data_IF_539502067633
#
_entry.id   IF_539502067633
#
_cell.length_a   1.000
_cell.length_b   1.000
_cell.length_c   1.000
_cell.angle_alpha   90.00
_cell.angle_beta   90.00
_cell.angle_gamma   90.00
#
_symmetry.space_group_name_H-M   'P 1'
#
loop_
_entity.id
_entity.type
_entity.pdbx_description
1 polymer ?
#
# COMPACT_ATOMS: atom_id res chain seq x y z
N UNK A 1 49.37 -26.79 -35.50
CA UNK A 1 48.94 -26.86 -34.33
C UNK A 1 48.14 -25.62 -34.24
N UNK A 2 47.25 -25.39 -35.21
CA UNK A 2 46.06 -24.27 -34.89
C UNK A 2 44.48 -24.43 -35.10
N UNK A 3 44.35 -25.72 -35.13
CA UNK A 3 42.52 -25.90 -35.60
C UNK A 3 42.20 -26.65 -33.79
N UNK A 4 42.74 -27.06 -33.22
CA UNK A 4 42.31 -27.41 -31.92
C UNK A 4 41.79 -26.68 -30.86
N UNK A 5 42.99 -25.08 -30.92
CA UNK A 5 42.86 -24.24 -29.77
C UNK A 5 41.40 -22.93 -30.24
N UNK A 6 41.21 -23.51 -31.54
CA UNK A 6 39.67 -22.54 -32.33
C UNK A 6 38.68 -23.27 -31.56
N UNK A 7 38.25 -24.48 -31.46
CA UNK A 7 37.09 -25.59 -31.04
C UNK A 7 37.20 -25.11 -29.49
N UNK A 8 37.88 -25.03 -28.60
CA UNK A 8 38.27 -25.27 -27.22
C UNK A 8 37.99 -24.11 -26.55
N UNK A 9 38.19 -22.53 -27.16
CA UNK A 9 37.58 -21.43 -26.87
C UNK A 9 36.35 -21.23 -27.23
N UNK A 10 35.35 -21.84 -28.79
CA UNK A 10 33.95 -21.58 -29.03
C UNK A 10 33.14 -22.45 -28.30
N UNK A 11 33.63 -23.33 -27.37
CA UNK A 11 32.87 -23.96 -26.29
C UNK A 11 32.60 -23.49 -25.13
N UNK A 12 33.65 -23.21 -24.89
CA UNK A 12 33.83 -21.99 -23.79
C UNK A 12 33.02 -21.24 -23.41
N UNK A 13 32.61 -20.31 -24.67
CA UNK A 13 32.11 -19.51 -25.02
C UNK A 13 30.64 -19.94 -24.68
N UNK A 14 30.34 -20.01 -25.65
CA UNK A 14 28.70 -21.38 -25.64
C UNK A 14 28.40 -21.74 -24.32
N UNK A 15 29.24 -22.34 -23.77
CA UNK A 15 28.91 -23.08 -22.07
C UNK A 15 28.40 -21.43 -21.01
N UNK A 16 29.22 -20.58 -21.15
CA UNK A 16 28.98 -19.43 -20.75
C UNK A 16 28.18 -18.52 -20.55
N UNK A 17 27.87 -18.86 -22.28
CA UNK A 17 26.60 -17.72 -22.91
C UNK A 17 25.58 -18.89 -22.64
N UNK A 18 25.28 -20.05 -22.35
CA UNK A 18 24.06 -21.10 -22.24
C UNK A 18 23.95 -21.14 -20.20
N UNK A 19 25.22 -20.86 -19.18
CA UNK A 19 24.82 -20.50 -18.27
C UNK A 19 24.36 -19.27 -17.97
N UNK A 20 24.98 -17.92 -18.46
CA UNK A 20 24.58 -16.76 -18.44
C UNK A 20 22.38 -17.33 -18.64
N UNK A 21 22.19 -17.05 -19.77
CA UNK A 21 21.03 -17.34 -20.36
C UNK A 21 20.22 -18.07 -19.47
N UNK A 22 20.56 -19.03 -18.68
CA UNK A 22 19.55 -20.17 -17.72
C UNK A 22 19.96 -18.75 -16.68
N UNK A 23 20.93 -18.44 -16.31
CA UNK A 23 20.76 -16.96 -14.94
C UNK A 23 20.01 -16.10 -15.06
N UNK A 24 20.15 -15.69 -16.34
CA UNK A 24 18.61 -14.39 -16.73
C UNK A 24 17.23 -15.62 -16.49
N UNK A 25 17.04 -16.74 -17.33
CA UNK A 25 15.68 -17.23 -17.17
C UNK A 25 15.17 -17.24 -15.66
N UNK A 26 16.13 -18.01 -14.91
CA UNK A 26 15.98 -17.86 -13.57
C UNK A 26 15.80 -16.85 -12.62
N UNK A 27 16.34 -15.65 -12.53
CA UNK A 27 16.39 -14.37 -12.27
C UNK A 27 14.81 -13.69 -13.00
N UNK A 28 14.55 -14.00 -14.16
CA UNK A 28 13.30 -13.92 -14.60
C UNK A 28 12.14 -14.38 -13.70
N UNK A 29 12.69 -15.74 -13.87
CA UNK A 29 11.36 -16.38 -13.04
C UNK A 29 11.65 -16.21 -11.64
N UNK A 30 12.23 -15.64 -10.79
CA UNK A 30 11.98 -15.73 -9.82
C UNK A 30 11.61 -14.14 -9.06
N UNK A 31 11.45 -13.19 -10.57
CA UNK A 31 10.98 -11.57 -9.91
C UNK A 31 9.53 -11.96 -10.56
N UNK A 32 8.93 -12.74 -11.78
CA UNK A 32 7.60 -12.72 -12.08
C UNK A 32 6.69 -12.38 -10.88
N UNK A 33 5.90 -11.47 -10.59
CA UNK A 33 4.91 -12.08 -9.68
C UNK A 33 4.07 -13.15 -8.95
N UNK A 34 3.79 -14.02 -8.10
CA UNK A 34 3.23 -15.01 -7.45
C UNK A 34 2.09 -14.60 -6.74
N UNK A 35 0.90 -14.40 -7.33
CA UNK A 35 -0.35 -14.90 -6.37
C UNK A 35 -0.59 -15.62 -5.91
N UNK A 36 -1.21 -15.67 -4.03
CA UNK A 36 -1.75 -16.75 -3.20
C UNK A 36 -2.57 -16.69 -2.31
N UNK A 37 -3.04 -16.80 -1.82
CA UNK A 37 -4.43 -17.17 -0.40
C UNK A 37 -4.23 -17.91 0.45
N UNK A 38 -4.07 -16.97 1.67
CA UNK A 38 -4.00 -17.51 3.24
C UNK A 38 -5.30 -17.49 3.84
N UNK A 39 -5.64 -18.39 4.33
CA UNK A 39 -7.43 -18.29 5.33
C UNK A 39 -6.94 -18.16 6.71
N UNK A 40 -6.74 -17.23 7.27
CA UNK A 40 -6.90 -17.13 8.84
C UNK A 40 -8.47 -17.61 9.39
N UNK A 41 -8.17 -19.09 9.78
CA UNK A 41 -9.26 -19.74 10.58
C UNK A 41 -9.87 -19.37 11.31
N UNK A 42 -9.82 -18.55 12.02
CA UNK A 42 -10.07 -18.41 13.32
C UNK A 42 -10.12 -16.74 14.00
N UNK A 43 -10.16 -15.76 12.84
CA UNK A 43 -9.73 -14.59 12.98
C UNK A 43 -10.57 -13.77 13.68
N UNK A 44 -10.29 -13.20 14.68
CA UNK A 44 -10.66 -12.17 16.35
C UNK A 44 -10.65 -10.85 15.83
N UNK A 45 -11.58 -10.17 15.35
CA UNK A 45 -12.12 -8.83 14.96
C UNK A 45 -11.67 -8.38 16.61
N UNK A 46 -11.82 -7.13 16.44
CA UNK A 46 -11.95 -6.29 18.26
C UNK A 46 -13.19 -6.17 18.09
N UNK A 47 -13.98 -6.01 17.13
CA UNK A 47 -15.92 -5.81 17.50
C UNK A 47 -15.81 -6.98 18.07
N UNK A 48 -15.37 -8.21 18.42
CA UNK A 48 -15.79 -9.11 18.98
C UNK A 48 -15.76 -10.40 18.39
N UNK A 49 -16.28 -10.35 17.05
CA UNK A 49 -16.22 -11.09 16.04
C UNK A 49 -15.39 -12.05 15.92
N UNK A 50 -16.06 -13.59 15.52
CA UNK A 50 -14.93 -14.33 14.84
C UNK A 50 -15.54 -15.02 13.79
N UNK A 51 -14.62 -15.52 12.62
CA UNK A 51 -14.46 -15.65 11.46
C UNK A 51 -13.38 -16.38 10.63
N UNK A 52 -13.22 -16.85 9.64
CA UNK A 52 -12.36 -17.22 8.60
C UNK A 52 -12.24 -16.08 7.91
N UNK A 53 -10.93 -15.58 7.58
CA UNK A 53 -10.46 -14.48 7.05
C UNK A 53 -9.46 -14.98 5.71
N UNK A 54 -10.04 -14.95 4.53
CA UNK A 54 -8.78 -15.11 3.26
C UNK A 54 -8.29 -13.61 3.26
N UNK A 55 -6.76 -13.68 3.36
CA UNK A 55 -6.01 -12.58 2.84
C UNK A 55 -5.38 -13.42 1.44
N UNK A 56 -5.55 -12.55 0.31
CA UNK A 56 -4.73 -12.31 -0.45
C UNK A 56 -3.86 -11.49 -0.90
N UNK A 57 -2.85 -12.01 -1.72
CA UNK A 57 -1.35 -11.68 -1.39
C UNK A 57 -0.77 -11.72 -2.90
N UNK A 58 0.28 -10.52 -3.03
CA UNK A 58 1.33 -11.21 -4.49
C UNK A 58 2.09 -11.13 -3.71
N UNK A 59 3.24 -11.65 -4.08
CA UNK A 59 5.28 -11.87 -3.38
C UNK A 59 5.52 -11.66 -5.05
N UNK A 60 6.80 -11.24 -5.09
CA UNK A 60 7.92 -11.24 -6.06
C UNK A 60 9.15 -11.85 -5.17
N UNK A 61 9.93 -12.39 -5.93
CA UNK A 61 11.43 -12.58 -5.13
C UNK A 61 11.21 -13.63 -4.39
N UNK A 62 12.41 -14.19 -3.32
CA UNK A 62 12.20 -15.11 -2.04
C UNK A 62 12.57 -14.69 -0.62
N UNK A 63 11.93 -15.35 0.21
CA UNK A 63 12.95 -15.12 1.56
C UNK A 63 14.01 -15.64 1.48
N UNK A 64 15.28 -14.88 2.71
CA UNK A 64 16.20 -15.42 2.03
C UNK A 64 16.60 -15.41 4.11
N UNK A 65 17.13 -16.71 4.62
CA UNK A 65 17.36 -16.26 5.94
C UNK A 65 18.67 -16.47 6.82
N UNK A 66 18.96 -15.87 7.71
CA UNK A 66 20.43 -16.07 8.19
C UNK A 66 20.32 -16.98 8.94
N UNK A 67 21.88 -17.29 9.38
CA UNK A 67 22.07 -18.81 10.43
C UNK A 67 21.07 -18.91 11.63
N UNK A 68 20.47 -18.08 12.25
CA UNK A 68 19.91 -18.53 13.08
C UNK A 68 17.77 -18.78 12.45
N UNK A 69 18.00 -18.37 11.17
CA UNK A 69 16.53 -18.39 10.52
C UNK A 69 15.80 -17.51 10.57
N UNK A 70 16.10 -16.41 10.94
CA UNK A 70 15.62 -15.05 10.70
C UNK A 70 15.51 -14.52 9.27
N UNK A 71 14.43 -14.04 8.80
CA UNK A 71 14.06 -13.31 7.19
C UNK A 71 15.00 -11.75 7.18
N UNK A 72 15.61 -11.96 6.52
CA UNK A 72 16.64 -10.51 6.07
C UNK A 72 16.14 -9.62 5.20
N UNK A 73 15.18 -10.55 4.73
CA UNK A 73 14.93 -9.14 3.05
C UNK A 73 13.48 -9.22 2.74
N UNK A 74 12.71 -9.48 3.63
CA UNK A 74 11.08 -9.03 3.06
C UNK A 74 10.87 -7.73 3.36
N UNK A 75 9.97 -7.43 2.54
CA UNK A 75 9.64 -6.05 2.59
C UNK A 75 7.94 -6.40 2.38
N UNK A 76 7.02 -5.90 3.46
CA UNK A 76 5.81 -5.48 3.28
C UNK A 76 5.04 -4.07 2.83
N UNK A 77 4.86 -4.24 1.30
CA UNK A 77 3.86 -3.14 0.82
C UNK A 77 2.53 -2.95 1.14
N UNK A 78 2.04 -1.82 1.58
CA UNK A 78 0.42 -1.97 1.79
C UNK A 78 0.04 -0.55 0.84
N UNK A 79 -1.35 -1.24 0.23
CA UNK A 79 -2.08 -0.21 -0.07
C UNK A 79 -3.20 0.75 0.17
N UNK A 80 -3.67 1.71 -0.32
CA UNK A 80 -4.16 2.57 -0.11
C UNK A 80 -5.97 2.21 -0.05
N UNK A 81 -6.42 3.29 0.41
CA UNK A 81 -8.14 3.19 0.99
C UNK A 81 -8.78 2.73 -0.66
N UNK A 82 -9.35 1.82 -0.84
CA UNK A 82 -10.23 1.09 -1.90
C UNK A 82 -9.15 0.95 -3.22
N UNK A 83 -7.65 0.48 -2.78
CA UNK A 83 -7.38 -0.24 -3.50
C UNK A 83 -6.65 -1.65 -3.33
N UNK A 84 -5.47 -2.10 -3.96
CA UNK A 84 -5.00 -3.51 -3.74
C UNK A 84 -3.77 -3.75 -4.19
N UNK A 85 -3.25 -5.05 -3.94
CA UNK A 85 -2.21 -5.48 -4.61
C UNK A 85 -1.69 -4.98 -6.28
N UNK A 86 -2.85 -4.77 -7.14
CA UNK A 86 -2.28 -4.71 -8.03
C UNK A 86 -1.85 -2.78 -8.72
N UNK A 87 -2.31 -2.29 -7.49
CA UNK A 87 -1.66 -1.00 -7.41
C UNK A 87 0.08 -0.57 -7.42
N UNK A 88 0.66 -1.39 -6.64
CA UNK A 88 1.98 -1.39 -6.95
C UNK A 88 3.10 -2.71 -8.04
N UNK A 89 1.42 -3.06 -9.10
CA UNK A 89 2.52 -3.50 -10.51
C UNK A 89 2.47 -2.60 -11.46
N UNK A 90 1.76 -1.62 -11.58
CA UNK A 90 1.97 -0.52 -12.60
C UNK A 90 3.28 0.29 -12.25
N UNK A 91 3.76 -0.08 -13.87
CA UNK A 91 5.00 0.58 -14.56
C UNK A 91 5.45 2.08 -13.47
N UNK A 92 4.40 2.66 -12.93
CA UNK A 92 5.19 4.22 -12.50
C UNK A 92 4.93 3.56 -11.11
N UNK A 93 5.28 2.28 -10.76
CA UNK A 93 5.62 2.18 -9.48
C UNK A 93 6.71 0.75 -9.65
N UNK A 94 6.30 -0.30 -10.22
CA UNK A 94 6.85 -1.58 -9.64
C UNK A 94 7.89 -1.10 -11.18
N UNK A 95 7.87 -0.85 -12.22
CA UNK A 95 8.84 -0.12 -13.28
C UNK A 95 10.24 0.69 -12.87
N UNK A 96 10.09 1.34 -11.70
CA UNK A 96 10.85 2.25 -10.97
C UNK A 96 11.63 1.25 -10.23
N UNK A 97 11.04 0.38 -8.97
CA UNK A 97 11.36 -0.12 -7.89
C UNK A 97 11.90 -1.33 -7.96
N UNK A 98 11.70 -2.14 -8.70
CA UNK A 98 10.94 -4.00 -8.15
C UNK A 98 12.34 -4.32 -9.51
N UNK A 99 12.66 -4.16 -10.53
CA UNK A 99 13.56 -4.22 -11.65
C UNK A 99 14.92 -4.82 -10.88
N UNK A 100 15.83 -5.32 -11.95
CA UNK A 100 17.51 -5.50 -10.95
C UNK A 100 18.29 -4.53 -11.06
N UNK A 101 18.67 -3.96 -9.85
CA UNK A 101 19.48 -2.98 -9.98
C UNK A 101 18.51 -1.37 -9.14
N UNK A 102 17.54 -1.86 -9.09
CA UNK A 102 16.59 -0.90 -8.49
C UNK A 102 16.16 -1.01 -7.22
N UNK A 103 15.76 0.27 -6.12
CA UNK A 103 15.68 -0.14 -4.69
C UNK A 103 15.30 -1.24 -4.00
N UNK A 104 14.21 -1.98 -4.45
CA UNK A 104 13.71 -2.70 -4.22
C UNK A 104 13.40 -3.51 -5.26
N UNK A 105 15.10 -4.33 -5.50
CA UNK A 105 15.27 -5.05 -6.83
C UNK A 105 14.93 -6.64 -6.17
N UNK A 106 13.71 -7.18 -7.15
CA UNK A 106 13.20 -8.40 -6.68
C UNK A 106 14.18 -10.05 -6.43
N UNK A 107 14.98 -9.86 -7.18
CA UNK A 107 16.44 -10.30 -7.21
C UNK A 107 16.91 -10.65 -5.77
N UNK A 108 16.85 -9.40 -4.88
CA UNK A 108 17.09 -9.53 -3.89
C UNK A 108 16.39 -9.50 -2.24
N UNK A 109 15.33 -8.82 -2.58
CA UNK A 109 14.77 -8.80 -1.71
C UNK A 109 12.84 -9.35 -2.12
N UNK A 110 12.53 -9.80 -1.21
CA UNK A 110 11.22 -10.64 -0.88
C UNK A 110 9.75 -9.56 -0.46
N UNK A 111 9.78 -9.37 -1.68
CA UNK A 111 8.76 -8.74 -1.72
C UNK A 111 7.24 -9.13 -1.31
N UNK A 112 6.31 -8.29 -0.65
CA UNK A 112 4.95 -9.06 -0.03
C UNK A 112 4.18 -7.92 -0.08
N UNK A 113 3.20 -7.96 -0.67
CA UNK A 113 2.03 -6.89 -1.62
C UNK A 113 0.90 -7.42 -0.86
N UNK A 114 -0.01 -7.79 0.50
CA UNK A 114 -1.29 -7.93 0.75
C UNK A 114 -2.42 -7.44 0.16
N UNK A 115 -3.69 -7.92 -0.11
CA UNK A 115 -4.69 -6.70 -0.25
C UNK A 115 -5.35 -6.79 1.01
N UNK A 116 -5.73 -5.96 1.24
CA UNK A 116 -5.71 -5.63 3.09
C UNK A 116 -7.22 -6.05 3.31
N UNK A 117 -7.72 -6.81 4.44
CA UNK A 117 -8.87 -7.17 4.84
C UNK A 117 -9.83 -5.85 4.17
N UNK A 118 -10.97 -6.41 3.53
CA UNK A 118 -11.73 -5.29 3.24
C UNK A 118 -11.83 -5.20 1.79
N UNK A 119 -10.64 -5.34 1.12
CA UNK A 119 -10.37 -4.88 -0.08
C UNK A 119 -9.97 -5.95 -1.14
N UNK A 120 -9.20 -5.94 -2.10
CA UNK A 120 -9.15 -6.50 -3.32
C UNK A 120 -9.78 -7.98 -3.49
N UNK A 121 -9.11 -8.71 -3.53
CA UNK A 121 -9.73 -10.44 -3.11
C UNK A 121 -9.36 -10.86 -1.53
N UNK A 122 -9.08 -10.14 -0.87
CA UNK A 122 -9.17 -10.30 0.37
C UNK A 122 -10.73 -10.88 1.06
N UNK A 123 -10.98 -10.96 2.14
CA UNK A 123 -12.63 -11.21 2.58
C UNK A 123 -13.02 -9.83 2.71
N UNK A 124 -13.82 -9.65 2.11
CA UNK A 124 -14.55 -8.01 2.11
C UNK A 124 -15.87 -8.27 2.22
N UNK A 125 -16.91 -7.18 2.32
CA UNK A 125 -18.48 -7.10 2.72
C UNK A 125 -19.37 -7.67 1.57
N UNK A 126 -18.40 -7.33 0.23
CA UNK A 126 -19.04 -7.74 -0.98
C UNK A 126 -19.03 -9.15 -1.11
N UNK A 127 -17.93 -10.06 -0.51
CA UNK A 127 -18.16 -11.68 -0.93
C UNK A 127 -19.27 -12.54 -0.44
N UNK A 128 -20.50 -11.93 0.06
CA UNK A 128 -21.60 -12.36 0.60
C UNK A 128 -22.67 -12.29 2.11
N UNK A 129 -21.61 -11.45 3.00
CA UNK A 129 -21.65 -11.02 4.19
C UNK A 129 -22.39 -9.45 3.87
N UNK A 130 -22.12 -8.95 3.04
CA UNK A 130 -22.75 -7.65 2.66
C UNK A 130 -22.56 -7.06 4.17
N UNK A 131 -23.50 -6.17 4.47
CA UNK A 131 -23.93 -5.20 5.90
C UNK A 131 -23.64 -6.21 7.21
N UNK A 132 -23.70 -7.01 7.07
CA UNK A 132 -23.53 -8.56 8.00
C UNK A 132 -21.70 -8.52 8.39
N UNK A 133 -21.33 -8.45 7.58
CA UNK A 133 -19.32 -8.49 7.45
C UNK A 133 -19.34 -7.71 9.03
N UNK A 134 -18.33 -8.66 9.64
CA UNK A 134 -17.65 -7.89 10.54
C UNK A 134 -17.38 -6.59 10.61
N UNK A 135 -17.32 -5.45 11.44
CA UNK A 135 -17.25 -4.30 11.75
C UNK A 135 -15.82 -4.57 12.02
N UNK A 136 -14.78 -3.57 11.33
CA UNK A 136 -13.02 -3.88 11.44
C UNK A 136 -12.61 -2.45 11.23
N UNK A 137 -11.34 -2.65 12.02
CA UNK A 137 -10.77 -1.34 11.98
C UNK A 137 -9.00 -1.56 11.36
N UNK A 138 -8.29 -0.42 11.10
CA UNK A 138 -6.68 -0.65 10.70
C UNK A 138 -5.80 -1.25 11.57
N UNK A 139 -6.46 -1.44 13.16
CA UNK A 139 -5.58 -2.40 13.85
C UNK A 139 -6.15 -4.09 13.76
N UNK A 140 -7.11 -4.28 13.18
CA UNK A 140 -7.58 -5.28 12.98
C UNK A 140 -6.87 -6.05 11.35
N UNK A 141 -6.89 -4.83 10.59
CA UNK A 141 -5.89 -5.08 9.02
C UNK A 141 -4.50 -5.05 9.38
N UNK A 142 -3.66 -4.69 10.26
CA UNK A 142 -2.48 -4.93 10.80
C UNK A 142 -2.25 -6.18 11.51
N UNK A 143 -3.42 -6.58 12.20
CA UNK A 143 -3.56 -8.07 12.87
C UNK A 143 -3.06 -8.72 11.75
N UNK A 144 -4.22 -8.84 10.53
CA UNK A 144 -4.43 -9.83 9.84
C UNK A 144 -3.13 -10.03 8.77
N UNK A 145 -2.03 -8.99 8.34
CA UNK A 145 -0.98 -8.75 7.57
C UNK A 145 -0.15 -9.47 8.63
N UNK A 146 -0.08 -9.15 9.92
CA UNK A 146 0.86 -10.12 10.95
C UNK A 146 0.83 -11.34 10.52
N UNK A 147 -0.70 -12.02 11.09
CA UNK A 147 -0.40 -13.55 10.80
C UNK A 147 -0.48 -14.18 9.30
N UNK A 148 -0.66 -13.51 8.03
CA UNK A 148 -0.71 -13.28 7.04
C UNK A 148 1.13 -13.98 6.89
N UNK A 149 2.15 -12.86 7.17
CA UNK A 149 3.10 -12.57 7.66
C UNK A 149 3.60 -14.16 8.14
N UNK A 150 3.60 -14.02 9.15
CA UNK A 150 4.05 -14.97 10.14
C UNK A 150 3.66 -16.92 10.19
N UNK A 151 2.24 -16.86 9.95
CA UNK A 151 1.77 -17.93 9.98
C UNK A 151 1.65 -18.54 8.36
N UNK A 152 1.36 -17.74 7.49
CA UNK A 152 0.70 -17.90 5.61
C UNK A 152 2.22 -17.88 5.70
N UNK A 153 3.15 -17.10 4.97
CA UNK A 153 4.32 -16.70 4.39
C UNK A 153 5.88 -16.98 5.31
N UNK A 154 5.62 -17.33 6.64
CA UNK A 154 6.83 -17.98 7.74
C UNK A 154 7.79 -16.55 7.44
N UNK A 155 7.44 -15.72 7.17
CA UNK A 155 8.34 -14.30 7.37
C UNK A 155 8.15 -13.73 9.23
N UNK A 156 9.34 -14.26 9.52
CA UNK A 156 9.80 -13.79 11.29
C UNK A 156 10.15 -12.54 11.76
N UNK A 157 10.69 -11.70 10.07
CA UNK A 157 10.95 -10.61 10.58
C UNK A 157 11.06 -9.60 9.08
N UNK A 158 11.16 -8.35 9.17
CA UNK A 158 11.07 -7.21 7.88
C UNK A 158 11.80 -6.48 7.68
N UNK A 159 12.86 -6.60 6.44
CA UNK A 159 13.31 -5.29 6.51
C UNK A 159 12.99 -3.78 6.09
N UNK A 160 11.71 -3.96 5.43
CA UNK A 160 11.20 -2.67 5.71
C UNK A 160 9.50 -2.74 5.59
N UNK A 161 8.74 -2.32 6.24
CA UNK A 161 7.50 -1.79 6.02
C UNK A 161 7.44 -0.29 4.95
N UNK A 162 6.43 -0.38 4.46
CA UNK A 162 6.29 0.87 3.45
C UNK A 162 4.72 0.76 3.11
N UNK A 163 3.90 1.66 2.85
CA UNK A 163 2.74 1.91 2.35
C UNK A 163 2.27 3.53 2.18
N UNK A 164 1.19 3.30 1.10
CA UNK A 164 0.57 4.29 0.48
C UNK A 164 -0.70 5.02 1.41
N UNK A 165 -0.93 6.22 1.85
CA UNK A 165 -1.91 6.26 2.19
C UNK A 165 -2.67 5.57 3.22
N UNK A 166 -3.57 4.73 2.95
CA UNK A 166 -3.88 3.78 4.21
C UNK A 166 -3.58 3.24 4.65
N UNK A 167 -2.26 2.62 3.71
CA UNK A 167 -1.07 1.96 4.03
C UNK A 167 0.04 2.53 4.81
N UNK A 168 0.33 3.82 4.36
CA UNK A 168 1.26 4.68 5.27
C UNK A 168 0.62 5.02 6.71
N UNK A 169 -0.88 4.42 7.23
CA UNK A 169 -1.66 5.01 8.16
C UNK A 169 -1.14 3.24 8.69
N UNK A 170 -1.25 2.32 8.25
CA UNK A 170 -1.16 0.80 8.77
C UNK A 170 0.59 0.93 8.80
N UNK A 171 1.67 2.11 8.20
CA UNK A 171 2.83 1.68 8.21
C UNK A 171 3.32 2.61 9.53
N UNK A 172 2.62 3.49 10.23
CA UNK A 172 2.78 4.14 11.38
C UNK A 172 2.73 3.11 12.87
N UNK A 173 1.19 2.34 12.43
CA UNK A 173 0.77 1.31 13.34
C UNK A 173 1.63 -0.02 13.30
N UNK A 174 2.18 -0.44 12.37
CA UNK A 174 3.05 -1.51 12.59
C UNK A 174 4.36 -1.30 13.27
N UNK A 175 5.08 -0.01 13.34
CA UNK A 175 6.09 0.27 14.33
C UNK A 175 5.65 0.37 15.91
N UNK A 176 4.57 1.16 15.36
CA UNK A 176 3.78 0.82 17.70
C UNK A 176 3.40 -0.72 17.94
N UNK A 177 3.04 -1.55 17.35
CA UNK A 177 1.96 -2.44 17.99
C UNK A 177 3.38 -3.75 17.49
N UNK A 178 4.18 -3.98 16.52
CA UNK A 178 5.41 -4.84 16.40
C UNK A 178 6.69 -3.90 16.25
N UNK A 179 7.24 -3.04 17.40
CA UNK A 179 8.21 -2.30 16.94
C UNK A 179 9.88 -3.12 16.84
N UNK A 180 9.71 -4.14 17.35
CA UNK A 180 10.98 -4.83 17.21
C UNK A 180 10.92 -5.64 15.89
N UNK A 181 9.85 -5.99 15.12
CA UNK A 181 9.37 -6.54 13.86
C UNK A 181 10.17 -6.13 12.37
N UNK A 182 10.54 -5.29 12.49
CA UNK A 182 11.09 -3.89 10.82
C UNK A 182 12.87 -3.80 11.70
N UNK A 183 13.04 -3.42 10.31
CA UNK A 183 14.09 -2.95 10.59
C UNK A 183 14.14 -1.17 10.01
N UNK A 184 13.16 -0.85 8.61
CA UNK A 184 12.47 0.27 9.03
C UNK A 184 11.28 0.26 8.31
N UNK A 185 10.76 1.76 8.67
CA UNK A 185 9.27 2.08 8.26
C UNK A 185 9.50 3.41 7.07
N UNK A 186 8.49 3.41 5.98
CA UNK A 186 7.95 4.41 5.66
C UNK A 186 6.55 4.30 4.96
N UNK A 187 6.10 5.37 6.34
CA UNK A 187 4.99 6.07 5.47
C UNK A 187 5.07 7.10 4.69
N UNK A 188 4.14 6.76 3.65
CA UNK A 188 3.81 7.86 2.00
C UNK A 188 2.39 8.28 2.40
N UNK A 189 2.50 9.80 2.16
CA UNK A 189 0.84 10.22 2.30
C UNK A 189 0.42 10.24 3.26
N UNK A 190 0.61 10.14 4.57
CA UNK A 190 -0.01 9.89 5.65
C UNK A 190 -0.02 10.84 6.88
N UNK A 191 -0.22 10.93 8.01
CA UNK A 191 -0.10 11.86 9.11
C UNK A 191 -0.37 10.74 10.12
N UNK A 192 1.01 10.90 11.25
CA UNK A 192 0.66 10.13 12.19
C UNK A 192 -0.29 10.74 13.35
N UNK A 193 -2.10 10.62 13.53
CA UNK A 193 -2.35 11.12 14.17
C UNK A 193 -4.09 11.44 13.68
N UNK A 194 -4.99 10.93 14.86
CA UNK A 194 -6.28 10.93 15.01
C UNK A 194 -6.65 11.23 13.78
N UNK A 195 -7.53 10.80 13.05
CA UNK A 195 -8.37 11.62 11.71
C UNK A 195 -9.12 12.36 12.22
N UNK A 196 -9.02 13.48 12.08
CA UNK A 196 -9.51 14.82 12.57
C UNK A 196 -10.10 15.45 11.34
N UNK A 197 -10.91 16.55 11.93
CA UNK A 197 -10.96 18.01 11.01
C UNK A 197 -11.30 18.15 9.09
N UNK A 198 -11.00 18.33 8.17
CA UNK A 198 -11.43 17.99 6.89
C UNK A 198 -11.21 16.06 6.49
N UNK A 199 -10.40 15.83 7.24
CA UNK A 199 -10.02 14.78 6.70
C UNK A 199 -11.33 13.46 7.27
N UNK A 200 -11.68 13.76 8.53
CA UNK A 200 -12.86 13.37 9.02
C UNK A 200 -14.39 13.40 8.43
N UNK A 201 -14.45 14.58 8.52
CA UNK A 201 -15.86 15.58 7.42
C UNK A 201 -16.24 14.40 5.85
N UNK A 202 -15.15 14.30 5.26
CA UNK A 202 -15.04 13.95 4.01
C UNK A 202 -15.58 12.29 3.99
N UNK A 203 -15.16 11.65 4.90
CA UNK A 203 -15.31 10.38 5.71
C UNK A 203 -16.36 10.53 5.94
N UNK A 204 -17.41 11.31 7.07
CA UNK A 204 -18.38 11.39 6.93
C UNK A 204 -19.90 11.46 6.18
N UNK A 205 -19.22 12.70 4.60
CA UNK A 205 -20.20 12.62 4.06
C UNK A 205 -20.30 11.38 3.41
N UNK A 206 -19.56 10.36 2.97
CA UNK A 206 -18.61 9.16 2.15
C UNK A 206 -20.32 8.26 3.06
N UNK A 207 -20.17 8.09 4.32
CA UNK A 207 -20.38 6.87 5.09
C UNK A 207 -22.28 7.67 5.02
N UNK A 208 -22.60 9.20 5.34
CA UNK A 208 -23.62 9.27 5.59
C UNK A 208 -24.57 9.33 4.08
N UNK A 209 -24.12 9.76 3.15
CA UNK A 209 -24.16 9.05 1.30
C UNK A 209 -25.02 8.09 1.10
N UNK A 210 -23.75 6.54 1.74
CA UNK A 210 -24.19 5.36 1.49
C UNK A 210 -25.31 5.05 1.96
N UNK A 211 -25.71 5.31 3.67
CA UNK A 211 -26.24 4.93 4.68
C UNK A 211 -27.43 5.32 4.65
N UNK A 212 -27.61 6.62 4.11
CA UNK A 212 -29.02 7.76 4.13
C UNK A 212 -29.90 7.25 2.58
N UNK A 213 -29.26 6.64 1.74
CA UNK A 213 -29.59 6.33 0.28
C UNK A 213 -30.79 5.07 0.30
N UNK A 214 -32.13 5.36 0.09
CA UNK A 214 -32.74 4.10 0.67
C UNK A 214 -32.43 3.13 -0.56
N UNK A 215 -32.11 2.82 -1.77
CA UNK A 215 -31.99 2.33 -2.43
C UNK A 215 -30.12 1.19 -1.75
N UNK A 216 -29.72 1.52 -0.67
CA UNK A 216 -28.87 0.92 -0.05
C UNK A 216 -29.25 -0.29 0.61
N UNK A 217 -30.07 -0.48 1.32
CA UNK A 217 -31.33 -1.16 1.62
C UNK A 217 -30.91 -1.85 3.13
N UNK A 218 -30.10 -1.35 3.76
CA UNK A 218 -29.73 -1.67 4.60
C UNK A 218 -28.37 -2.71 4.39
N UNK A 219 -27.39 -2.52 3.17
CA UNK A 219 -26.75 -3.64 2.38
C UNK A 219 -27.10 -4.51 1.89
N UNK A 220 -28.30 -4.79 1.30
CA UNK A 220 -28.90 -5.85 0.90
C UNK A 220 -29.08 -5.25 -0.58
N UNK A 221 -28.80 -4.31 -1.34
CA UNK A 221 -28.99 -3.62 -2.66
C UNK A 221 -29.04 -4.81 -3.66
N UNK A 222 -29.37 -4.68 -4.55
CA UNK A 222 -29.87 -5.27 -5.90
C UNK A 222 -28.62 -4.51 -7.14
N UNK A 223 -28.37 -3.92 -7.11
CA UNK A 223 -27.89 -2.62 -8.04
C UNK A 223 -26.61 -1.55 -6.98
N UNK A 224 -26.03 -1.09 -7.47
CA UNK A 224 -25.38 -0.50 -6.67
C UNK A 224 -26.18 0.94 -6.02
N UNK A 225 -25.98 1.38 -5.30
CA UNK A 225 -26.97 2.31 -4.62
C UNK A 225 -26.60 4.11 -5.09
N UNK A 226 -27.14 4.85 -5.47
CA UNK A 226 -27.02 6.08 -5.36
C UNK A 226 -26.03 6.65 -4.51
N UNK A 227 -26.22 6.45 -3.66
CA UNK A 227 -24.61 6.75 -2.28
C UNK A 227 -23.84 6.49 -2.88
N UNK A 228 -22.94 5.19 -3.58
CA UNK A 228 -21.82 5.07 -3.98
C UNK A 228 -21.31 5.85 -5.24
N UNK A 229 -21.88 6.86 -5.87
CA UNK A 229 -22.14 8.14 -6.80
C UNK A 229 -21.23 9.01 -5.75
N UNK A 230 -22.22 9.77 -4.95
CA UNK A 230 -21.55 10.72 -3.90
C UNK A 230 -20.41 10.15 -3.19
N UNK A 231 -20.40 8.88 -2.83
CA UNK A 231 -19.07 8.48 -2.12
C UNK A 231 -17.70 8.52 -3.41
N UNK A 232 -18.35 8.20 -5.01
CA UNK A 232 -17.03 8.64 -5.94
C UNK A 232 -16.61 9.69 -5.99
N UNK A 233 -17.40 10.67 -6.45
CA UNK A 233 -17.58 12.46 -6.40
C UNK A 233 -16.17 12.94 -5.32
N UNK A 234 -16.87 12.38 -4.12
CA UNK A 234 -16.20 12.52 -2.89
C UNK A 234 -14.32 12.03 -2.90
N UNK A 235 -14.28 11.19 -3.13
CA UNK A 235 -13.01 10.11 -3.50
C UNK A 235 -12.15 11.21 -4.41
N UNK A 236 -12.84 11.28 -5.59
CA UNK A 236 -11.89 11.93 -6.76
C UNK A 236 -11.94 13.59 -6.32
N UNK A 237 -12.79 14.32 -5.62
CA UNK A 237 -12.70 15.87 -5.22
C UNK A 237 -11.16 15.64 -4.28
N UNK A 238 -11.58 14.94 -3.40
CA UNK A 238 -10.15 14.96 -2.06
C UNK A 238 -9.26 14.63 -2.41
N UNK A 239 -9.16 13.76 -3.36
CA UNK A 239 -7.68 12.94 -4.00
C UNK A 239 -6.80 13.77 -4.81
N UNK A 240 -7.52 14.65 -5.44
CA UNK A 240 -6.95 15.53 -6.58
C UNK A 240 -6.39 16.77 -6.56
N UNK A 241 -5.39 17.29 -7.13
CA UNK A 241 -4.70 18.82 -7.44
C UNK A 241 -5.82 19.58 -7.99
N UNK A 242 -5.74 20.89 -7.63
CA UNK A 242 -6.52 21.71 -8.06
C UNK A 242 -6.18 22.02 -9.20
N UNK A 243 -4.27 22.45 -9.24
CA UNK A 243 -3.71 23.15 -10.42
C UNK A 243 -3.59 21.58 -11.32
N UNK A 244 -3.49 20.72 -11.39
CA UNK A 244 -3.43 19.66 -11.86
C UNK A 244 -5.25 19.48 -12.86
N UNK A 245 -6.02 19.67 -12.11
CA UNK A 245 -7.22 19.49 -13.12
C UNK A 245 -7.64 20.48 -13.53
N UNK A 246 -6.88 21.72 -13.15
CA UNK A 246 -7.38 22.94 -14.38
C UNK A 246 -6.55 22.99 -15.89
N UNK A 247 -5.48 22.26 -15.51
CA UNK A 247 -4.40 22.14 -16.83
C UNK A 247 -5.40 20.95 -17.75
N UNK A 248 -6.01 19.79 -16.87
CA UNK A 248 -6.46 18.87 -17.50
C UNK A 248 -7.99 18.94 -18.30
N UNK A 249 -8.64 19.91 -17.57
CA UNK A 249 -10.40 20.29 -17.95
C UNK A 249 -10.37 21.82 -17.35
N UNK A 250 -9.89 22.52 -18.29
CA UNK A 250 -9.62 23.98 -18.29
C UNK A 250 -11.37 24.77 -18.69
N UNK A 251 -12.42 23.68 -18.94
CA UNK A 251 -13.22 24.73 -18.90
C UNK A 251 -14.13 23.64 -18.65
N UNK A 252 -15.47 24.41 -18.23
CA UNK A 252 -16.91 23.77 -17.63
C UNK A 252 -17.04 22.24 -17.93
N UNK A 253 -17.17 22.35 -19.80
CA UNK A 253 -17.63 20.86 -19.97
C UNK A 253 -16.93 20.03 -20.36
N UNK A 254 -15.27 20.02 -20.33
CA UNK A 254 -14.15 19.23 -19.67
C UNK A 254 -14.41 18.65 -18.34
N UNK A 255 -14.63 19.89 -17.30
CA UNK A 255 -14.68 19.73 -15.82
C UNK A 255 -15.92 18.34 -15.47
N UNK A 256 -16.82 18.75 -16.12
CA UNK A 256 -18.16 17.98 -16.22
C UNK A 256 -17.59 16.43 -17.16
N UNK A 257 -17.27 16.71 -18.22
CA UNK A 257 -16.22 15.13 -18.94
C UNK A 257 -15.72 14.03 -17.86
N UNK A 258 -14.56 14.77 -17.20
CA UNK A 258 -13.47 13.95 -16.72
C UNK A 258 -13.92 13.85 -15.52
N UNK A 259 -15.11 14.36 -14.55
CA UNK A 259 -15.74 13.59 -13.49
C UNK A 259 -17.05 12.51 -13.50
N UNK A 260 -17.55 12.93 -14.83
CA UNK A 260 -18.29 11.48 -15.38
C UNK A 260 -17.63 10.23 -15.62
N UNK A 261 -16.38 10.57 -16.30
CA UNK A 261 -15.95 9.34 -16.81
C UNK A 261 -15.58 8.47 -15.14
N UNK A 262 -14.64 9.54 -14.27
CA UNK A 262 -14.54 8.58 -13.21
C UNK A 262 -15.46 8.15 -12.34
N UNK A 263 -16.62 8.50 -12.32
CA UNK A 263 -18.02 8.23 -11.62
C UNK A 263 -18.28 7.05 -12.22
N UNK A 264 -18.55 7.03 -13.70
CA UNK A 264 -19.00 5.62 -14.07
C UNK A 264 -17.89 4.87 -13.75
N UNK A 265 -16.88 4.56 -14.14
CA UNK A 265 -15.37 3.97 -13.40
C UNK A 265 -15.83 3.28 -11.96
N UNK A 266 -16.09 4.36 -11.31
CA UNK A 266 -16.43 3.81 -9.81
C UNK A 266 -17.43 3.07 -9.56
N UNK A 267 -18.89 3.16 -10.36
CA UNK A 267 -20.28 2.81 -10.05
C UNK A 267 -19.85 1.44 -10.62
N UNK A 268 -18.97 1.34 -12.41
CA UNK A 268 -18.89 0.07 -12.69
C UNK A 268 -17.78 -1.01 -11.95
N UNK A 269 -17.05 -0.99 -10.98
CA UNK A 269 -15.75 -1.24 -10.15
C UNK A 269 -16.05 -1.50 -8.81
N UNK A 270 -16.67 -0.10 -8.42
CA UNK A 270 -16.55 -0.53 -6.48
C UNK A 270 -17.69 -1.20 -6.42
N UNK A 271 -18.27 -1.33 -4.67
CA UNK A 271 -19.32 -2.11 -4.13
C UNK A 271 -19.74 -1.14 -2.99
N UNK A 272 -20.63 -0.32 -3.15
CA UNK A 272 -20.61 0.33 -1.68
C UNK A 272 -20.49 -0.52 -0.28
N UNK A 273 -20.92 -1.01 0.00
CA UNK A 273 -20.42 -1.86 1.30
C UNK A 273 -19.01 -1.90 1.56
N UNK A 274 -18.32 -2.20 0.34
CA UNK A 274 -16.90 -2.50 0.47
C UNK A 274 -16.15 -0.81 0.59
N UNK A 275 -16.65 0.10 0.04
CA UNK A 275 -16.14 1.72 0.18
C UNK A 275 -17.04 1.83 1.50
N UNK A 276 -18.02 1.55 2.09
CA UNK A 276 -18.57 2.56 3.55
C UNK A 276 -17.37 1.35 4.33
N UNK A 277 -16.81 0.25 4.42
CA UNK A 277 -16.35 -0.44 5.27
C UNK A 277 -15.09 -0.15 5.33
N UNK A 278 -14.24 0.67 4.38
CA UNK A 278 -12.98 0.85 3.86
C UNK A 278 -12.73 2.01 4.68
N UNK A 279 -13.84 2.96 4.26
CA UNK A 279 -13.60 4.41 5.15
C UNK A 279 -13.86 4.69 6.17
N UNK A 280 -15.09 3.63 6.79
CA UNK A 280 -14.96 3.41 8.30
C UNK A 280 -13.86 3.10 9.60
N UNK A 281 -13.33 2.10 8.74
CA UNK A 281 -12.38 1.35 9.34
C UNK A 281 -11.08 2.19 9.76
N UNK A 282 -11.00 3.50 9.11
CA UNK A 282 -10.62 4.40 9.76
C UNK A 282 -10.19 4.83 11.37
N UNK A 283 -11.67 4.67 11.87
CA UNK A 283 -12.57 5.11 13.20
C UNK A 283 -11.26 5.05 14.29
N UNK A 284 -10.42 4.00 14.42
CA UNK A 284 -9.42 3.44 15.48
C UNK A 284 -8.66 4.26 15.07
N UNK A 285 -7.85 4.67 14.27
CA UNK A 285 -6.63 5.11 13.58
C UNK A 285 -6.44 6.31 14.65
N UNK A 286 -5.07 6.32 15.79
CA UNK A 286 -4.63 7.48 16.74
C UNK A 286 -3.20 6.91 16.84
N UNK A 287 -2.32 6.70 16.04
CA UNK A 287 -0.89 6.87 16.68
C UNK A 287 -0.36 7.72 17.14
N UNK A 288 -0.53 8.63 17.36
CA UNK A 288 0.07 9.76 18.13
C UNK A 288 0.14 9.20 19.31
N UNK A 289 -0.85 8.66 20.72
CA UNK A 289 -0.08 8.37 21.68
C UNK A 289 0.60 7.20 21.80
N UNK A 290 0.95 6.97 20.82
CA UNK A 290 2.04 5.48 21.12
C UNK A 290 3.51 5.90 20.36
N UNK A 291 3.76 7.01 19.57
CA UNK A 291 4.65 7.24 18.63
C UNK A 291 6.31 6.91 19.13
N UNK A 292 6.22 7.30 20.64
CA UNK A 292 7.44 6.89 21.26
C UNK A 292 7.70 5.49 21.26
N UNK A 293 6.87 4.63 20.95
CA UNK A 293 6.90 3.45 20.89
C UNK A 293 8.21 2.42 19.33
N UNK A 294 7.93 3.07 18.55
CA UNK A 294 8.64 3.33 17.59
C UNK A 294 9.81 3.22 17.43
N UNK A 295 10.43 2.55 17.51
CA UNK A 295 12.29 1.76 17.54
C UNK A 295 12.81 1.88 16.50
N UNK A 296 12.19 0.89 15.18
CA UNK A 296 13.10 1.14 13.58
C UNK A 296 13.11 2.72 13.30
N UNK A 297 14.35 3.20 12.76
CA UNK A 297 14.21 4.48 12.09
C UNK A 297 13.10 4.02 10.45
N UNK A 298 12.32 5.72 10.93
CA UNK A 298 11.37 6.06 10.01
C UNK A 298 11.56 7.36 9.11
N UNK A 299 11.06 7.07 7.78
CA UNK A 299 11.05 8.07 7.23
C UNK A 299 9.47 8.23 6.09
N UNK A 300 8.81 9.50 6.96
CA UNK A 300 7.52 10.09 6.27
C UNK A 300 8.01 10.45 5.07
N UNK A 301 6.96 10.57 4.15
CA UNK A 301 7.29 11.81 3.01
C UNK A 301 5.54 11.85 2.30
N UNK A 302 5.85 13.13 2.68
CA UNK A 302 4.57 14.09 1.63
C UNK A 302 4.92 14.57 0.97
N UNK A 303 3.85 15.18 0.31
CA UNK A 303 3.99 15.72 -1.01
C UNK A 303 2.96 17.22 -0.71
N UNK A 304 3.63 18.40 -1.12
CA UNK A 304 3.06 19.46 -0.27
C UNK A 304 1.56 20.24 -1.19
N UNK A 305 1.51 19.21 -2.14
CA UNK A 305 -0.05 19.67 -2.86
C UNK A 305 -1.11 18.62 -2.64
N UNK A 306 -0.73 17.54 -1.63
CA UNK A 306 -2.03 16.82 -1.01
C UNK A 306 -2.59 17.58 0.13
N UNK A 307 -3.72 17.81 -0.47
CA UNK A 307 -5.39 17.76 0.07
C UNK A 307 -5.82 16.99 1.26
N UNK A 308 -5.22 15.92 1.04
CA UNK A 308 -5.81 15.10 2.21
C UNK A 308 -4.65 15.18 3.74
N UNK A 309 -3.37 15.60 2.94
CA UNK A 309 -2.65 15.57 4.45
C UNK A 309 -2.09 17.31 3.95
N UNK A 310 -2.39 17.37 3.88
CA UNK A 310 -1.79 19.22 3.69
C UNK A 310 -0.70 19.50 4.49
N UNK A 311 0.44 20.21 3.94
CA UNK A 311 1.65 20.31 4.67
C UNK A 311 1.50 21.58 5.72
N UNK A 312 0.15 22.85 5.80
CA UNK A 312 0.07 23.46 6.71
C UNK A 312 -0.40 23.05 7.84
N UNK A 313 -1.52 22.08 8.09
CA UNK A 313 -1.52 21.56 8.95
C UNK A 313 -0.28 21.45 10.63
N UNK A 314 1.12 21.58 9.70
CA UNK A 314 1.98 21.80 10.63
C UNK A 314 2.31 19.82 11.51
N UNK A 315 1.38 18.98 11.54
CA UNK A 315 1.08 17.80 12.30
C UNK A 315 2.45 16.78 11.79
N UNK A 316 2.53 16.73 10.67
CA UNK A 316 3.83 15.83 10.10
C UNK A 316 5.23 16.31 11.36
N UNK A 317 5.80 17.52 10.79
CA UNK A 317 7.00 18.14 11.20
C UNK A 317 6.44 18.34 13.03
N UNK A 318 5.65 18.19 13.93
CA UNK A 318 5.67 17.94 15.27
C UNK A 318 5.32 16.71 15.58
N UNK A 319 4.65 16.20 14.98
CA UNK A 319 4.96 14.80 15.72
C UNK A 319 5.84 13.71 15.23
N UNK A 320 6.69 14.10 14.04
CA UNK A 320 7.74 13.12 13.39
C UNK A 320 8.73 13.19 15.00
N UNK A 321 8.84 14.36 15.50
CA UNK A 321 9.58 14.53 16.95
C UNK A 321 9.88 13.39 17.76
N UNK A 322 8.40 12.89 18.31
CA UNK A 322 8.50 11.60 19.25
C UNK A 322 8.74 10.83 18.75
N UNK A 323 9.39 10.57 17.38
CA UNK A 323 9.64 8.88 16.97
C UNK A 323 10.87 9.39 17.17
N UNK A 324 11.88 8.10 17.70
CA UNK A 324 13.22 8.25 18.17
C UNK A 324 14.15 8.36 17.37
N UNK A 325 13.89 8.00 16.20
CA UNK A 325 14.99 7.93 14.70
C UNK A 325 13.67 8.42 13.30
N UNK A 326 13.31 9.16 13.72
CA UNK A 326 12.05 9.91 12.52
C UNK A 326 12.37 11.08 12.12
N UNK A 327 12.49 10.98 10.65
CA UNK A 327 12.54 11.94 9.86
C UNK A 327 11.19 11.79 9.08
N UNK A 328 10.90 13.34 8.76
CA UNK A 328 9.76 13.75 7.53
C UNK A 328 10.83 14.69 6.54
N UNK A 329 9.91 14.05 5.59
CA UNK A 329 10.14 14.86 3.79
C UNK A 329 8.79 15.20 3.37
N UNK A 330 8.93 17.13 2.95
CA UNK A 330 7.35 17.13 2.53
C UNK A 330 7.88 17.58 1.18
N UNK A 331 7.66 16.53 -0.05
CA UNK A 331 8.11 16.74 -1.84
C UNK A 331 7.43 18.03 -2.18
N UNK A 332 8.30 18.90 -2.56
CA UNK A 332 7.70 20.50 -2.89
C UNK A 332 6.83 20.47 -4.60
N UNK A 333 5.77 20.95 -4.46
CA UNK A 333 5.08 21.26 -5.34
C UNK A 333 5.62 21.44 -6.93
N UNK A 334 5.04 20.61 -7.43
CA UNK A 334 5.71 20.73 -9.18
C UNK A 334 4.83 20.40 -10.50
N UNK A 335 5.14 20.62 -11.40
CA UNK A 335 4.55 19.69 -12.54
C UNK A 335 4.68 18.57 -12.64
N UNK A 336 5.62 17.44 -11.87
CA UNK A 336 5.43 16.39 -12.09
C UNK A 336 4.46 15.69 -10.54
N UNK A 337 4.00 16.24 -9.43
CA UNK A 337 3.11 16.37 -8.38
C UNK A 337 1.89 16.22 -8.70
N UNK A 338 0.95 14.97 -8.16
CA UNK A 338 -0.27 15.00 -8.40
C UNK A 338 -1.42 14.81 -7.30
N UNK A 339 -0.92 15.79 -6.39
CA UNK A 339 -1.76 16.06 -5.09
C UNK A 339 -1.73 14.65 -4.65
N UNK A 340 -1.88 14.14 -3.30
CA UNK A 340 -2.26 12.91 -2.72
C UNK A 340 -1.87 11.61 -3.46
N UNK A 341 -2.11 11.91 -5.21
CA UNK A 341 -1.56 10.23 -6.03
C UNK A 341 0.11 10.55 -6.32
N UNK A 342 0.68 11.38 -5.86
CA UNK A 342 2.12 11.59 -5.73
C UNK A 342 2.76 10.30 -5.15
N UNK A 343 2.18 10.24 -4.00
CA UNK A 343 2.77 8.56 -3.15
C UNK A 343 2.89 7.27 -4.32
N UNK A 344 1.77 7.65 -5.68
CA UNK A 344 2.26 6.28 -5.86
C UNK A 344 3.32 6.55 -7.51
N UNK A 345 3.38 7.31 -7.81
CA UNK A 345 4.94 7.91 -8.41
C UNK A 345 6.08 7.89 -8.32
N UNK A 346 6.66 6.53 -8.31
CA UNK A 346 8.08 6.17 -7.33
C UNK A 346 9.18 7.31 -8.16
N UNK A 347 9.10 7.63 -8.78
CA UNK A 347 10.14 8.58 -9.59
C UNK A 347 10.29 10.11 -8.56
N UNK A 348 9.45 10.33 -8.09
CA UNK A 348 9.25 11.64 -7.22
C UNK A 348 10.26 11.17 -5.53
N UNK A 349 9.74 9.80 -5.16
CA UNK A 349 10.63 9.97 -3.59
C UNK A 349 11.08 8.69 -3.58
N UNK A 350 11.89 7.69 -3.93
CA UNK A 350 12.80 6.90 -4.47
C UNK A 350 14.25 7.01 -3.76
N UNK A 351 14.60 8.06 -3.83
CA UNK A 351 15.98 8.49 -3.58
C UNK A 351 15.40 8.47 -1.96
N UNK A 352 14.88 8.85 -1.19
CA UNK A 352 14.37 8.59 0.14
C UNK A 352 14.45 7.87 0.16
N UNK A 353 13.94 6.62 -0.39
CA UNK A 353 14.06 4.92 0.11
C UNK A 353 15.13 4.44 -0.10
N UNK A 354 16.14 4.69 -1.09
CA UNK A 354 17.50 4.52 -1.07
C UNK A 354 18.14 4.95 0.19
N UNK A 355 18.00 6.03 0.46
CA UNK A 355 18.77 6.16 2.01
C UNK A 355 17.86 5.72 3.18
N UNK A 356 17.07 5.29 2.92
CA UNK A 356 16.47 5.03 4.28
C UNK A 356 16.83 3.30 4.71
N UNK A 357 17.33 2.44 3.11
CA UNK A 357 17.76 1.64 3.18
C UNK A 357 18.97 1.00 3.49
N UNK A 358 20.06 2.54 3.25
CA UNK A 358 21.15 2.87 3.30
C UNK A 358 21.63 2.75 5.35
N UNK A 359 20.93 3.60 5.54
CA UNK A 359 21.10 3.62 6.61
C UNK A 359 20.56 3.22 7.84
N UNK A 360 19.09 2.17 7.77
CA UNK A 360 18.64 1.18 8.46
C UNK A 360 19.46 0.07 8.39
N UNK A 361 20.67 0.02 7.39
CA UNK A 361 21.44 -1.21 7.71
C UNK A 361 22.17 -1.88 9.42
N UNK A 362 21.59 -3.00 9.41
CA UNK A 362 21.68 -3.67 10.95
C UNK A 362 23.30 -4.20 10.16
N UNK A 363 24.52 -4.26 11.23
CA UNK A 363 25.69 -4.63 10.84
C UNK A 363 25.76 -5.88 10.43
#
# INVERSE_FOLDING_TARGET
>A
MTKTNRSKATRAAMIVALALAAAVARAAEHTAPVAGDFVLQEFHFRSGAVMPVRMHYVTLGTPRRDAAGVVRNAVLILHGTTGSSAQFLQPIFAGELFGPGQPLDATRYYLVIPDNLGHGRSSKPSDGLRARFPEYGYLDMVEAQYQLLTEGLHVNHLRLVMGTSMGGMHTWLWGEVHPEFMDALMPLASLPTQISGRNRVWRRVIIDAIRGCPDWQGGDYKSQPAGLRVAAEMLYLVSSNSVLRMREAPTLAKSDELLDRYVAHAMATMDANDVLYAVAASRDYDPGPELGKIEAPLLAVNSADDLINPPELGVLEREITRVKHGEAVVIPASDQTVGHGSHTKAVLWERYLVRLLQESRRP
#
